data_IF_336988880463
#
_entry.id   IF_336988880463
#
_cell.length_a   1.000
_cell.length_b   1.000
_cell.length_c   1.000
_cell.angle_alpha   90.00
_cell.angle_beta   90.00
_cell.angle_gamma   90.00
#
_symmetry.space_group_name_H-M   'P 1'
#
loop_
_entity.id
_entity.type
_entity.pdbx_description
1 polymer ?
#
# COMPACT_ATOMS: atom_id res chain seq x y z
N UNK A 1 20.88 -3.95 10.96
CA UNK A 1 19.71 -4.14 9.74
C UNK A 1 19.17 -2.91 9.69
N UNK A 2 19.18 -2.09 7.99
CA UNK A 2 18.26 -0.76 8.40
C UNK A 2 17.15 -1.68 8.08
N UNK A 3 15.84 -1.05 8.69
CA UNK A 3 14.54 -1.18 8.66
C UNK A 3 14.78 -0.53 7.33
N UNK A 4 14.16 -1.07 5.79
CA UNK A 4 13.33 -0.36 4.53
C UNK A 4 12.56 0.37 4.95
N UNK A 5 13.00 2.26 4.84
CA UNK A 5 11.79 3.09 5.38
C UNK A 5 10.53 3.01 4.45
N UNK A 6 9.41 2.90 4.75
CA UNK A 6 8.51 2.16 3.54
C UNK A 6 8.06 3.20 3.16
N UNK A 7 8.52 4.02 2.10
CA UNK A 7 8.21 5.49 1.22
C UNK A 7 6.30 5.49 1.11
N UNK A 8 5.93 6.97 1.18
CA UNK A 8 4.48 7.01 0.40
C UNK A 8 4.69 6.46 -1.48
N UNK A 9 5.35 6.67 -1.87
CA UNK A 9 5.79 5.94 -3.34
C UNK A 9 5.72 4.32 -3.52
N UNK A 10 6.40 3.52 -2.29
CA UNK A 10 6.73 2.27 -2.59
C UNK A 10 4.77 1.86 -2.04
N UNK A 11 4.07 2.35 -0.86
CA UNK A 11 2.60 2.30 -0.89
C UNK A 11 1.69 2.63 -2.16
N UNK A 12 2.15 3.82 -2.57
CA UNK A 12 1.45 3.98 -4.43
C UNK A 12 1.59 2.66 -4.91
N UNK A 13 2.52 2.57 -5.51
CA UNK A 13 3.03 1.45 -6.03
C UNK A 13 2.44 0.07 -6.11
N UNK A 14 2.61 -0.27 -4.46
CA UNK A 14 1.81 -1.41 -4.42
C UNK A 14 0.73 -1.51 -4.53
N UNK A 15 -0.21 -0.20 -4.29
CA UNK A 15 -1.35 -0.07 -4.43
C UNK A 15 -2.26 -0.14 -5.67
N UNK A 16 -1.46 0.15 -6.61
CA UNK A 16 -1.52 0.77 -8.19
C UNK A 16 -1.27 -1.01 -8.58
N UNK A 17 -0.32 -1.95 -8.20
CA UNK A 17 -0.26 -2.96 -8.92
C UNK A 17 -1.06 -3.69 -8.50
N UNK A 18 -2.08 -4.21 -7.14
CA UNK A 18 -2.82 -4.30 -6.64
C UNK A 18 -4.24 -4.11 -7.63
N UNK A 19 -4.63 -3.14 -8.08
CA UNK A 19 -5.49 -2.79 -8.72
C UNK A 19 -5.62 -3.07 -9.76
N UNK A 20 -3.77 -2.86 -10.58
CA UNK A 20 -3.72 -3.04 -12.18
C UNK A 20 -4.41 -5.09 -12.23
N UNK A 21 -3.55 -5.60 -11.11
CA UNK A 21 -4.01 -7.09 -10.89
C UNK A 21 -5.65 -7.20 -10.76
N UNK A 22 -6.23 -6.56 -10.64
CA UNK A 22 -7.94 -6.71 -10.56
C UNK A 22 -8.10 -7.11 -9.05
N UNK A 23 -7.23 -6.96 -8.10
CA UNK A 23 -7.25 -7.46 -6.48
C UNK A 23 -7.51 -6.23 -5.63
N UNK A 24 -7.97 -6.30 -4.53
CA UNK A 24 -8.26 -5.76 -3.73
C UNK A 24 -7.28 -4.88 -3.00
N UNK A 25 -6.94 -3.52 -2.59
CA UNK A 25 -6.28 -2.70 -2.12
C UNK A 25 -6.09 -2.71 -0.56
N UNK A 26 -5.31 -3.95 0.18
CA UNK A 26 -5.90 -4.08 1.21
C UNK A 26 -4.53 -3.72 2.07
N UNK A 27 -4.57 -3.18 3.63
CA UNK A 27 -3.62 -3.30 4.15
C UNK A 27 -2.90 -4.57 4.41
N UNK A 28 -3.12 -5.70 4.14
CA UNK A 28 -2.94 -7.04 4.22
C UNK A 28 -1.93 -7.15 2.47
N UNK A 29 -2.23 -6.80 1.68
CA UNK A 29 -2.04 -7.30 0.65
C UNK A 29 -1.20 -6.21 0.15
N UNK A 30 -1.05 -4.98 0.18
CA UNK A 30 -0.08 -3.84 0.36
C UNK A 30 1.22 -4.19 1.10
N UNK A 31 0.97 -4.95 2.46
CA UNK A 31 2.44 -5.50 3.23
C UNK A 31 2.41 -5.95 2.74
N UNK A 32 2.12 -7.57 2.03
CA UNK A 32 2.67 -8.53 1.49
C UNK A 32 3.36 -7.89 0.48
N UNK A 33 3.17 -7.32 -0.78
CA UNK A 33 3.73 -6.86 -2.01
C UNK A 33 5.11 -5.72 -1.02
N UNK A 34 4.97 -5.05 -0.02
CA UNK A 34 6.04 -4.62 0.32
C UNK A 34 6.96 -5.27 0.98
N UNK A 35 6.73 -6.48 1.33
CA UNK A 35 7.84 -7.31 2.23
C UNK A 35 7.54 -6.75 3.86
N UNK A 36 6.44 -6.40 4.50
CA UNK A 36 6.27 -5.64 5.42
C UNK A 36 7.07 -4.25 5.98
N UNK A 37 6.06 -3.27 5.77
CA UNK A 37 6.10 -2.45 6.73
C UNK A 37 5.11 -2.18 7.92
N UNK A 38 5.27 -0.95 8.84
CA UNK A 38 4.84 -1.05 10.23
C UNK A 38 3.45 -0.75 9.59
N UNK A 39 2.60 -1.54 10.06
CA UNK A 39 0.81 -1.52 9.95
C UNK A 39 0.30 0.08 10.52
N UNK A 40 0.54 0.74 11.01
CA UNK A 40 0.46 2.08 11.93
C UNK A 40 1.31 3.47 10.89
N UNK A 41 1.89 2.41 9.99
CA UNK A 41 2.48 4.05 9.08
C UNK A 41 1.46 3.09 7.56
N UNK A 42 1.56 2.23 7.31
CA UNK A 42 0.26 1.97 6.44
C UNK A 42 -0.86 2.43 6.04
N UNK A 43 -1.50 1.75 7.51
CA UNK A 43 -2.91 2.72 7.44
C UNK A 43 -2.94 3.63 6.79
N UNK A 44 -3.01 5.41 6.98
CA UNK A 44 -3.13 6.06 6.57
C UNK A 44 -2.75 6.14 5.76
N UNK A 45 -1.71 5.66 4.86
CA UNK A 45 -0.82 6.23 3.73
C UNK A 45 -1.95 5.38 2.55
N UNK A 46 -2.63 4.01 2.82
CA UNK A 46 -3.18 3.77 2.13
C UNK A 46 -4.72 4.17 1.83
N UNK A 47 -5.20 4.74 2.81
CA UNK A 47 -6.42 5.29 3.14
C UNK A 47 -6.53 6.58 2.41
N UNK A 48 -5.64 7.03 2.11
CA UNK A 48 -5.29 8.59 1.67
C UNK A 48 -5.15 8.15 0.01
N UNK A 49 -4.60 7.21 -0.92
CA UNK A 49 -4.64 6.57 -1.72
C UNK A 49 -5.92 6.28 -2.13
N UNK A 50 -6.54 5.67 -1.22
CA UNK A 50 -8.06 4.51 -1.82
C UNK A 50 -9.20 5.85 -1.92
N UNK A 51 -8.45 6.98 -1.27
CA UNK A 51 -9.56 8.16 -1.33
C UNK A 51 -9.19 8.96 -2.72
N UNK A 52 -7.98 9.19 -3.00
CA UNK A 52 -7.77 9.54 -4.10
C UNK A 52 -8.10 8.79 -5.82
N UNK A 53 -8.06 7.71 -5.35
CA UNK A 53 -8.59 6.59 -6.40
C UNK A 53 -9.63 6.00 -5.90
N UNK A 54 -11.10 5.98 -5.65
CA UNK A 54 -12.76 5.16 -5.41
C UNK A 54 -12.74 4.51 -6.26
N UNK A 55 -12.84 2.97 -5.92
CA UNK A 55 -12.96 2.11 -6.88
C UNK A 55 -13.84 2.43 -7.98
N UNK A 56 -14.04 1.91 -8.93
CA UNK A 56 -14.89 2.23 -10.24
C UNK A 56 -16.41 1.54 -10.13
#
# INVERSE_FOLDING_TARGET
MARKSVTKEDVARASQTLRDRGDRVTLMAVCQELGCGSFTTLKPLIADWLAEHPEP
#
